data_IF_371892217753
#
_entry.id   IF_371892217753
#
_cell.length_a   1.000
_cell.length_b   1.000
_cell.length_c   1.000
_cell.angle_alpha   90.00
_cell.angle_beta   90.00
_cell.angle_gamma   90.00
#
_symmetry.space_group_name_H-M   'P 1'
#
loop_
_entity.id
_entity.type
_entity.pdbx_description
1 polymer ?
#
# COMPACT_ATOMS: atom_id res chain seq x y z
N UNK A 1 7.36 -13.90 -9.43
CA UNK A 1 7.81 -14.68 -7.95
C UNK A 1 7.35 -14.32 -6.93
N UNK A 2 7.58 -12.42 -6.10
CA UNK A 2 7.31 -12.58 -5.14
C UNK A 2 5.64 -12.44 -4.73
N UNK A 3 4.74 -12.14 -5.78
CA UNK A 3 3.25 -12.22 -5.86
C UNK A 3 2.68 -13.50 -5.52
N UNK A 4 3.13 -14.23 -6.10
CA UNK A 4 2.80 -15.77 -6.19
C UNK A 4 3.19 -16.44 -4.65
N UNK A 5 4.15 -16.09 -4.11
CA UNK A 5 4.81 -16.19 -2.63
C UNK A 5 3.85 -15.55 -1.63
N UNK A 6 3.29 -13.85 -1.78
CA UNK A 6 2.41 -13.64 -0.83
C UNK A 6 1.31 -14.18 -1.31
N UNK A 7 0.55 -14.21 -2.28
CA UNK A 7 -0.69 -14.59 -2.59
C UNK A 7 -0.77 -16.09 -1.58
N UNK A 8 0.09 -17.00 -2.04
CA UNK A 8 -0.23 -17.68 -1.30
C UNK A 8 0.16 -18.61 0.34
N UNK A 9 0.77 -17.17 0.93
CA UNK A 9 1.11 -17.33 2.11
C UNK A 9 -0.41 -16.81 2.94
N UNK A 10 -1.39 -15.93 2.32
CA UNK A 10 -2.47 -15.06 2.47
C UNK A 10 -3.61 -15.70 2.71
N UNK A 11 -3.21 -16.72 1.56
CA UNK A 11 -4.37 -18.03 1.38
C UNK A 11 -4.31 -19.18 2.80
N UNK A 12 -2.55 -19.45 2.83
CA UNK A 12 -2.43 -20.63 3.74
C UNK A 12 -3.06 -19.45 5.27
N UNK A 13 -2.84 -18.97 5.79
CA UNK A 13 -3.23 -17.78 6.57
C UNK A 13 -5.14 -17.92 6.60
N UNK A 14 -5.31 -17.64 5.59
CA UNK A 14 -6.67 -17.32 5.71
C UNK A 14 -7.51 -19.04 5.84
N UNK A 15 -6.89 -19.72 5.81
CA UNK A 15 -7.68 -21.16 5.54
C UNK A 15 -7.14 -21.56 7.22
N UNK A 16 -5.80 -21.43 7.65
CA UNK A 16 -5.68 -21.53 9.23
C UNK A 16 -6.79 -21.00 9.97
N UNK A 17 -6.82 -19.76 9.99
CA UNK A 17 -7.64 -18.62 10.29
C UNK A 17 -9.25 -19.28 10.57
N UNK A 18 -9.54 -19.52 9.65
CA UNK A 18 -11.12 -20.35 9.32
C UNK A 18 -11.24 -21.59 9.85
N UNK A 19 -10.12 -23.04 9.60
CA UNK A 19 -9.98 -23.75 10.42
C UNK A 19 -10.34 -23.88 12.29
N UNK A 20 -9.56 -22.66 12.64
CA UNK A 20 -8.85 -22.83 14.02
C UNK A 20 -10.40 -21.92 14.73
N UNK A 21 -10.91 -21.36 13.96
CA UNK A 21 -12.37 -20.65 14.06
C UNK A 21 -13.54 -20.51 13.43
N UNK A 22 -14.11 -22.04 13.14
CA UNK A 22 -14.88 -22.68 12.66
C UNK A 22 -16.64 -21.81 12.67
N UNK A 23 -16.74 -21.16 13.71
CA UNK A 23 -17.93 -20.04 14.06
C UNK A 23 -17.78 -19.09 13.36
N UNK A 24 -16.90 -18.30 13.31
CA UNK A 24 -16.44 -16.92 13.18
C UNK A 24 -17.05 -16.39 12.06
N UNK A 25 -17.93 -15.69 12.04
CA UNK A 25 -18.90 -15.37 10.86
C UNK A 25 -18.65 -14.20 10.96
N UNK A 26 -18.43 -13.49 9.92
CA UNK A 26 -17.68 -11.88 9.72
C UNK A 26 -18.77 -11.45 8.64
N UNK A 27 -19.70 -10.35 9.17
CA UNK A 27 -20.88 -9.98 8.91
C UNK A 27 -20.35 -9.05 7.56
N UNK A 28 -21.09 -9.47 6.87
CA UNK A 28 -21.07 -8.71 5.82
C UNK A 28 -20.48 -7.10 5.37
N UNK A 29 -21.61 -6.21 6.08
CA UNK A 29 -20.71 -4.72 7.19
C UNK A 29 -19.22 -4.49 7.78
N UNK A 30 -18.76 -5.90 7.98
CA UNK A 30 -17.15 -5.66 8.59
C UNK A 30 -16.28 -5.70 7.32
N UNK A 31 -16.53 -6.25 6.21
CA UNK A 31 -15.72 -6.91 5.48
C UNK A 31 -16.07 -5.18 4.08
N UNK A 32 -17.32 -4.36 4.32
CA UNK A 32 -17.49 -3.19 3.43
C UNK A 32 -16.81 -2.56 4.47
N UNK A 33 -16.78 -1.97 5.32
CA UNK A 33 -16.38 -1.46 6.35
C UNK A 33 -14.60 -0.87 6.15
N UNK A 34 -14.33 -2.26 6.29
CA UNK A 34 -12.75 -2.18 5.80
C UNK A 34 -12.22 -1.96 4.43
N UNK A 35 -13.35 -2.62 3.41
CA UNK A 35 -13.14 -2.09 2.05
C UNK A 35 -12.73 -0.27 1.61
N UNK A 36 -13.91 0.33 2.85
CA UNK A 36 -13.61 1.46 2.51
C UNK A 36 -12.31 2.08 3.19
N UNK A 37 -11.95 1.73 4.23
CA UNK A 37 -10.58 1.56 5.09
C UNK A 37 -9.65 1.70 3.70
N UNK A 38 -9.36 0.50 2.94
CA UNK A 38 -8.55 0.52 2.13
C UNK A 38 -8.79 1.73 0.79
N UNK A 39 -10.09 1.62 0.71
CA UNK A 39 -10.53 3.32 -0.28
C UNK A 39 -9.54 4.30 0.09
N UNK A 40 -10.08 4.77 1.36
CA UNK A 40 -9.63 6.08 1.80
C UNK A 40 -7.87 5.94 1.89
N UNK A 41 -7.16 4.95 2.49
CA UNK A 41 -5.63 4.75 2.38
C UNK A 41 -5.28 4.73 1.15
N UNK A 42 -5.60 3.97 0.08
CA UNK A 42 -5.47 4.27 -0.88
C UNK A 42 -5.51 5.69 -1.54
N UNK A 43 -6.49 6.36 -1.31
CA UNK A 43 -6.32 8.02 -2.22
C UNK A 43 -5.84 8.68 -1.07
N UNK A 44 -5.24 8.25 0.04
CA UNK A 44 -3.94 9.14 1.24
C UNK A 44 -2.78 9.01 0.30
N UNK A 45 -2.76 7.70 -0.09
CA UNK A 45 -1.58 7.13 -0.42
C UNK A 45 -1.12 7.86 -2.44
N UNK A 46 -2.05 7.61 -3.10
CA UNK A 46 -2.14 8.58 -4.22
C UNK A 46 -2.22 10.31 -3.97
N UNK A 47 -2.71 10.70 -3.48
CA UNK A 47 -2.46 11.90 -2.91
C UNK A 47 -1.03 12.71 -2.52
N UNK A 48 -0.38 11.53 -1.93
CA UNK A 48 0.73 12.29 -1.00
C UNK A 48 1.84 11.99 -2.68
N UNK A 49 1.53 11.16 -3.55
CA UNK A 49 2.34 11.35 -4.50
C UNK A 49 2.41 11.92 -5.52
N UNK A 50 1.21 12.16 -5.95
CA UNK A 50 0.72 13.51 -6.65
C UNK A 50 1.27 14.64 -6.00
N UNK A 51 0.89 14.90 -4.93
CA UNK A 51 1.84 16.41 -4.08
C UNK A 51 3.31 16.64 -4.19
N UNK A 52 3.96 15.69 -4.57
CA UNK A 52 5.76 15.73 -4.57
C UNK A 52 5.62 16.32 -5.70
N UNK A 53 6.46 17.78 -5.27
CA UNK A 53 7.34 18.69 -6.55
C UNK A 53 8.47 18.19 -6.65
N UNK A 54 9.14 18.10 -8.00
CA UNK A 54 10.31 17.85 -8.29
C UNK A 54 10.68 18.48 -8.82
N UNK A 55 9.99 19.52 -9.01
CA UNK A 55 10.76 21.68 -9.81
C UNK A 55 11.86 21.58 -9.13
N UNK A 56 11.92 21.12 -7.97
CA UNK A 56 13.30 22.27 -7.25
C UNK A 56 14.59 21.33 -7.25
N UNK A 57 14.20 19.68 -7.81
CA UNK A 57 15.54 18.68 -7.80
C UNK A 57 16.12 19.44 -9.16
N UNK A 58 17.24 19.59 -9.24
CA UNK A 58 17.98 20.50 -10.50
C UNK A 58 18.97 19.18 -10.89
N UNK A 59 18.90 18.23 -10.39
CA UNK A 59 20.11 16.86 -11.00
C UNK A 59 19.07 15.93 -11.50
N UNK A 60 19.40 16.13 -12.97
CA UNK A 60 18.63 15.33 -14.23
C UNK A 60 18.80 13.56 -13.38
N UNK A 61 19.87 13.08 -12.79
CA UNK A 61 20.21 12.06 -12.68
C UNK A 61 19.41 11.11 -11.07
N UNK A 62 19.42 12.38 -10.41
CA UNK A 62 18.49 12.01 -9.42
C UNK A 62 17.14 12.36 -9.46
N UNK A 63 16.83 12.97 -10.02
CA UNK A 63 14.99 12.89 -10.51
C UNK A 63 14.61 11.99 -11.04
N UNK A 64 15.09 11.14 -12.05
CA UNK A 64 15.59 10.04 -13.02
C UNK A 64 15.30 8.84 -12.06
N UNK A 65 15.86 9.02 -10.75
CA UNK A 65 15.46 7.90 -9.62
C UNK A 65 14.29 7.79 -8.66
N UNK A 66 14.26 9.26 -8.26
CA UNK A 66 13.00 9.35 -7.44
C UNK A 66 11.57 9.04 -8.66
N UNK A 67 11.46 9.42 -9.80
CA UNK A 67 10.01 8.83 -10.95
C UNK A 67 10.24 7.69 -10.91
N UNK A 68 11.52 7.31 -10.61
CA UNK A 68 11.24 5.50 -10.97
C UNK A 68 11.11 4.92 -9.69
N UNK A 69 10.81 5.45 -8.68
CA UNK A 69 11.26 4.87 -7.32
C UNK A 69 9.06 5.19 -7.09
N UNK A 70 8.65 6.50 -7.59
CA UNK A 70 7.44 6.71 -7.43
C UNK A 70 6.13 5.98 -8.40
N UNK A 71 7.38 5.79 -9.79
CA UNK A 71 6.00 4.42 -10.74
C UNK A 71 5.74 3.18 -9.95
N UNK A 72 7.06 2.96 -9.39
CA UNK A 72 6.80 1.21 -8.59
C UNK A 72 6.25 1.70 -7.43
N UNK A 73 5.73 2.45 -6.40
CA UNK A 73 4.80 2.73 -5.84
C UNK A 73 3.76 3.10 -5.90
N UNK A 74 3.26 3.68 -7.39
CA UNK A 74 1.99 3.95 -7.56
C UNK A 74 1.81 2.62 -8.64
N UNK A 75 2.30 1.90 -9.15
CA UNK A 75 2.27 0.55 -9.48
C UNK A 75 1.54 -0.52 -8.72
N UNK A 76 2.08 -0.63 -7.70
CA UNK A 76 2.12 -1.89 -6.84
C UNK A 76 0.78 -1.20 -5.76
N UNK A 77 0.49 0.51 -5.48
CA UNK A 77 -0.86 1.02 -4.53
C UNK A 77 -2.32 0.54 -5.71
N UNK A 78 -2.07 0.63 -6.99
CA UNK A 78 -3.07 0.69 -7.87
C UNK A 78 -3.31 -0.76 -8.29
N UNK A 79 -2.24 -1.86 -7.95
CA UNK A 79 -2.45 -3.40 -7.92
C UNK A 79 -3.12 -3.77 -7.02
N UNK A 80 -2.46 -3.49 -5.61
CA UNK A 80 -3.02 -3.60 -4.44
C UNK A 80 -4.79 -3.27 -4.22
N UNK A 81 -5.11 -2.19 -4.55
CA UNK A 81 -6.40 -1.44 -4.99
C UNK A 81 -7.09 -2.53 -5.48
N UNK A 82 -6.98 -2.83 -6.60
CA UNK A 82 -7.32 -3.18 -7.77
C UNK A 82 -7.81 -5.51 -7.31
N UNK A 83 -6.72 -5.57 -5.68
CA UNK A 83 -6.75 -7.23 -5.87
C UNK A 83 -8.14 -6.69 -4.54
N UNK A 84 -8.09 -5.99 -3.63
CA UNK A 84 -8.82 -5.78 -2.99
C UNK A 84 -10.69 -5.28 -3.52
N UNK A 85 -10.67 -4.63 -4.42
CA UNK A 85 -12.00 -4.32 -5.28
C UNK A 85 -12.41 -5.59 -5.66
N UNK A 86 -11.31 -6.38 -6.30
CA UNK A 86 -11.90 -7.81 -7.28
C UNK A 86 -12.37 -8.29 -6.25
N UNK A 87 -11.51 -9.27 -4.95
CA UNK A 87 -12.23 -9.95 -4.05
C UNK A 87 -13.17 -9.33 -3.15
N UNK A 88 -13.41 -7.71 -3.02
CA UNK A 88 -14.85 -7.34 -2.43
C UNK A 88 -16.16 -7.77 -3.31
N UNK A 89 -15.81 -7.35 -4.75
CA UNK A 89 -17.06 -7.33 -5.79
C UNK A 89 -17.44 -8.99 -5.97
N UNK A 90 -16.19 -9.79 -5.13
CA UNK A 90 -16.78 -11.42 -5.59
C UNK A 90 -17.56 -12.07 -4.41
N UNK A 91 -16.91 -11.33 -3.15
CA UNK A 91 -17.96 -11.16 -2.13
C UNK A 91 -19.00 -10.82 -1.57
N UNK A 92 -19.30 -9.83 -2.48
CA UNK A 92 -20.49 -9.01 -2.39
C UNK A 92 -21.48 -9.66 -3.52
N UNK A 93 -20.85 -10.98 -4.44
CA UNK A 93 -21.77 -11.56 -5.08
C UNK A 93 -22.38 -13.10 -4.67
N UNK A 94 -21.54 -13.37 -3.70
CA UNK A 94 -21.51 -14.77 -3.68
C UNK A 94 -20.66 -14.67 -1.96
N UNK A 95 -21.88 -13.92 -1.11
CA UNK A 95 -21.39 -13.76 0.58
C UNK A 95 -21.47 -14.78 1.72
N UNK A 96 -21.69 -15.83 1.10
CA UNK A 96 -21.82 -17.42 2.04
C UNK A 96 -21.16 -18.63 1.41
N UNK A 97 -19.74 -18.17 0.24
CA UNK A 97 -19.16 -19.04 0.11
C UNK A 97 -18.35 -19.57 1.03
N UNK A 98 -18.78 -20.96 1.64
CA UNK A 98 -18.44 -21.80 2.43
C UNK A 98 -17.85 -22.96 2.00
N UNK A 99 -16.47 -23.16 2.06
CA UNK A 99 -15.69 -24.69 1.91
C UNK A 99 -15.36 -25.80 2.30
N UNK A 100 -15.82 -26.77 2.60
CA UNK A 100 -15.08 -28.04 3.95
C UNK A 100 -14.67 -28.86 3.62
N UNK A 101 -13.38 -28.98 3.63
CA UNK A 101 -12.55 -30.40 3.17
C UNK A 101 -11.86 -31.07 4.44
N UNK A 102 -12.25 -32.27 4.50
CA UNK A 102 -11.55 -33.36 5.67
C UNK A 102 -11.96 -32.03 6.78
N UNK A 103 -10.53 -31.47 7.52
CA UNK A 103 -10.51 -30.71 8.81
C UNK A 103 -10.56 -28.97 8.30
N UNK A 104 -10.21 -28.87 7.10
CA UNK A 104 -10.19 -27.85 6.83
C UNK A 104 -11.55 -26.51 6.69
N UNK A 105 -11.98 -25.65 7.12
CA UNK A 105 -12.32 -25.08 6.59
C UNK A 105 -12.03 -23.46 6.14
N UNK A 106 -12.83 -23.28 5.05
CA UNK A 106 -12.77 -22.23 4.10
C UNK A 106 -14.12 -21.37 3.63
N UNK A 107 -13.70 -20.16 4.41
CA UNK A 107 -14.63 -19.07 4.52
C UNK A 107 -14.15 -17.89 3.46
N UNK A 108 -15.08 -17.63 2.72
CA UNK A 108 -14.32 -16.39 1.56
C UNK A 108 -14.75 -15.09 2.28
N UNK A 109 -15.27 -15.12 3.45
CA UNK A 109 -15.44 -13.17 3.94
C UNK A 109 -14.20 -13.01 4.89
N UNK A 110 -13.63 -14.54 5.88
CA UNK A 110 -12.28 -14.27 6.41
C UNK A 110 -11.34 -14.19 5.73
N UNK A 111 -11.24 -14.70 4.45
CA UNK A 111 -10.03 -14.58 3.27
C UNK A 111 -10.40 -13.24 2.66
N UNK A 112 -11.55 -12.50 2.54
CA UNK A 112 -11.67 -10.90 1.98
C UNK A 112 -10.90 -10.16 3.25
N UNK A 113 -11.23 -10.23 4.54
CA UNK A 113 -11.27 -9.61 5.56
C UNK A 113 -9.65 -9.55 5.99
N UNK A 114 -9.08 -10.91 5.69
CA UNK A 114 -7.25 -10.90 6.15
C UNK A 114 -6.77 -10.27 4.73
N UNK A 115 -6.96 -10.64 3.35
CA UNK A 115 -6.48 -9.70 2.64
C UNK A 115 -6.68 -8.06 2.27
N UNK A 116 -7.45 -7.74 2.72
CA UNK A 116 -7.72 -6.35 3.07
C UNK A 116 -7.00 -5.97 4.39
N UNK A 117 -6.88 -6.48 4.88
CA UNK A 117 -6.10 -6.15 6.28
C UNK A 117 -4.75 -5.87 6.08
N UNK A 118 -4.41 -6.95 5.10
CA UNK A 118 -2.73 -6.98 5.15
C UNK A 118 -2.75 -6.17 3.92
N UNK A 119 -3.02 -5.55 3.36
CA UNK A 119 -3.61 -4.32 2.21
C UNK A 119 -3.76 -2.83 3.08
N UNK A 120 -4.00 -2.75 3.45
CA UNK A 120 -4.06 -1.73 4.65
C UNK A 120 -2.66 -1.46 5.37
N UNK A 121 -2.62 -2.02 5.80
CA UNK A 121 -0.86 -2.21 6.86
C UNK A 121 -0.36 -1.98 5.65
N UNK A 122 0.60 -2.29 4.40
CA UNK A 122 0.64 -2.53 3.44
C UNK A 122 1.22 -0.83 2.75
N UNK A 123 -0.27 -0.49 2.56
CA UNK A 123 -0.61 1.07 2.17
C UNK A 123 0.23 1.62 3.27
N UNK A 124 -0.41 1.97 4.67
CA UNK A 124 0.34 2.45 5.82
C UNK A 124 1.75 2.56 6.22
N UNK A 125 2.32 1.55 5.60
CA UNK A 125 4.04 1.29 5.73
C UNK A 125 4.46 2.27 4.87
N UNK A 126 3.91 1.74 3.06
CA UNK A 126 4.49 2.71 2.34
C UNK A 126 4.25 4.58 1.59
N UNK A 127 2.70 4.33 2.94
CA UNK A 127 2.89 5.88 2.89
C UNK A 127 4.03 6.89 4.29
N UNK A 128 4.25 5.51 4.90
CA UNK A 128 5.09 6.26 6.26
C UNK A 128 6.85 6.43 5.32
N UNK A 129 7.26 5.48 4.33
CA UNK A 129 8.40 5.35 3.32
C UNK A 129 8.30 6.66 2.77
N UNK A 130 7.21 7.21 2.15
CA UNK A 130 6.83 8.13 1.08
C UNK A 130 7.58 9.43 1.62
N UNK A 131 6.53 9.52 2.73
CA UNK A 131 6.91 10.88 4.03
C UNK A 131 8.04 11.01 4.38
N UNK A 132 9.04 10.16 5.23
CA UNK A 132 10.17 9.62 5.33
C UNK A 132 11.22 10.31 4.40
N UNK A 133 11.10 9.79 2.74
CA UNK A 133 11.56 10.11 1.64
C UNK A 133 11.25 11.77 1.23
N UNK A 134 10.11 12.02 1.41
CA UNK A 134 9.80 13.58 1.13
C UNK A 134 10.57 14.41 2.01
N UNK A 135 10.96 13.84 3.46
CA UNK A 135 11.28 14.66 4.24
C UNK A 135 13.09 14.98 3.97
N UNK A 136 13.63 13.79 3.60
CA UNK A 136 14.79 13.63 2.96
C UNK A 136 15.57 14.29 2.05
N UNK A 137 14.50 14.55 1.10
CA UNK A 137 14.55 14.83 0.07
C UNK A 137 14.57 16.84 0.40
N UNK A 138 13.68 16.99 0.98
CA UNK A 138 13.47 18.48 1.77
C UNK A 138 14.38 18.77 2.28
N UNK A 139 15.22 18.08 3.07
CA UNK A 139 17.06 18.59 3.93
C UNK A 139 17.99 18.58 3.15
N UNK A 140 18.13 17.65 1.88
CA UNK A 140 19.19 17.85 1.31
C UNK A 140 18.90 18.72 0.31
N UNK A 141 17.59 19.53 -0.56
CA UNK A 141 17.48 21.02 -1.07
C UNK A 141 17.93 21.84 -0.71
N UNK A 142 17.57 21.78 0.98
CA UNK A 142 18.09 22.95 1.84
C UNK A 142 19.90 23.34 1.75
N UNK A 143 20.16 21.69 2.25
CA UNK A 143 21.85 21.85 2.17
C UNK A 143 22.29 22.20 0.92
N UNK A 144 21.98 22.08 -0.14
CA UNK A 144 22.06 22.51 -2.04
C UNK A 144 21.81 24.02 -1.53
N UNK A 145 20.86 24.70 -1.30
CA UNK A 145 20.84 26.34 -1.43
C UNK A 145 21.54 26.49 -0.20
N UNK A 146 21.33 26.67 1.27
CA UNK A 146 22.72 26.76 1.89
C UNK A 146 24.12 26.77 1.72
N UNK A 147 24.37 25.80 0.66
CA UNK A 147 25.87 25.94 0.32
C UNK A 147 26.33 26.51 -0.92
N UNK A 148 25.21 26.71 -1.67
CA UNK A 148 25.24 27.59 -2.84
C UNK A 148 25.64 29.18 -2.18
N UNK A 149 24.55 29.67 -1.26
CA UNK A 149 24.74 30.88 -1.00
C UNK A 149 26.17 31.30 -0.57
N UNK A 150 26.29 30.05 0.74
CA UNK A 150 27.41 30.36 1.38
C UNK A 150 28.88 30.64 0.14
N UNK A 151 28.95 30.32 -0.82
CA UNK A 151 29.64 30.08 -2.19
C UNK A 151 29.70 31.59 -2.82
N UNK A 152 28.63 32.29 -2.72
CA UNK A 152 28.70 33.30 -3.45
C UNK A 152 28.52 34.63 -2.87
N UNK A 153 28.33 34.36 -1.24
CA UNK A 153 29.05 35.65 -0.05
C UNK A 153 30.49 35.57 -0.13
N UNK A 154 31.11 34.57 -0.74
CA UNK A 154 32.90 34.46 -0.59
C UNK A 154 33.62 35.02 -1.74
N UNK A 155 32.66 34.95 -2.69
CA UNK A 155 32.93 35.72 -4.00
C UNK A 155 32.76 37.17 -3.98
N UNK A 156 31.88 37.56 -3.04
CA UNK A 156 31.98 39.21 -2.92
C UNK A 156 33.01 39.63 -2.35
N UNK A 157 33.32 39.29 -1.55
CA UNK A 157 34.85 39.46 -0.40
C UNK A 157 35.97 39.21 -1.01
#
# INVERSE_FOLDING_TARGET
>A
MKIIIRTTMQVGFALITSSLFPNLSIPYNGNAALFVVVAIMFSIGMSLLISFNTEEVRNPAYLKEIDGAFTIIRESFIEAFSIALTLHLVNSIIPSFTFTFYRLHFDLSVLVMIVQTFIVIYIIYNISEIADFKKRLSDRIREEKEKKEGRINRLDH
#
